data_IF_993884356259
#
_entry.id   IF_993884356259
#
_cell.length_a   1.000
_cell.length_b   1.000
_cell.length_c   1.000
_cell.angle_alpha   90.00
_cell.angle_beta   90.00
_cell.angle_gamma   90.00
#
_symmetry.space_group_name_H-M   'P 1'
#
loop_
_entity.id
_entity.type
_entity.pdbx_description
1 polymer ?
#
# COMPACT_ATOMS: atom_id res chain seq x y z
N UNK A 1 -23.20 2.42 -9.00
CA UNK A 1 -23.43 1.17 -8.20
C UNK A 1 -23.27 0.04 -9.03
N UNK A 2 -22.12 -0.91 -8.61
CA UNK A 2 -22.39 -2.29 -9.00
C UNK A 2 -23.25 -3.16 -8.86
N UNK A 3 -24.17 -3.65 -9.69
CA UNK A 3 -24.89 -4.65 -8.99
C UNK A 3 -24.47 -6.33 -9.69
N UNK A 4 -24.79 -7.60 -8.83
CA UNK A 4 -24.35 -8.55 -9.05
C UNK A 4 -25.66 -9.39 -9.21
N UNK A 5 -26.13 -10.48 -9.97
CA UNK A 5 -26.90 -11.50 -9.73
C UNK A 5 -26.25 -12.61 -8.56
N UNK A 6 -27.16 -11.75 -7.40
CA UNK A 6 -27.04 -13.05 -6.37
C UNK A 6 -28.40 -13.65 -6.09
N UNK A 7 -28.29 -15.20 -6.10
CA UNK A 7 -29.12 -16.34 -5.97
C UNK A 7 -30.28 -16.10 -4.37
N UNK A 8 -31.49 -16.25 -4.36
CA UNK A 8 -32.30 -15.76 -3.31
C UNK A 8 -32.36 -16.40 -1.88
N UNK A 9 -31.67 -17.79 -1.87
CA UNK A 9 -31.07 -18.59 -0.74
C UNK A 9 -30.06 -17.94 -0.41
N UNK A 10 -28.94 -17.28 -0.79
CA UNK A 10 -27.49 -16.84 -0.21
C UNK A 10 -28.38 -15.14 0.10
N UNK A 11 -29.15 -14.74 -0.11
CA UNK A 11 -29.50 -13.08 0.32
C UNK A 11 -30.28 -13.78 1.46
N UNK A 12 -30.98 -14.49 1.53
CA UNK A 12 -31.54 -15.31 3.00
C UNK A 12 -30.84 -15.61 4.13
N UNK A 13 -29.42 -16.27 3.72
CA UNK A 13 -28.69 -16.62 4.73
C UNK A 13 -28.05 -15.60 5.53
N UNK A 14 -27.42 -14.50 4.35
CA UNK A 14 -27.04 -13.21 4.94
C UNK A 14 -27.58 -11.92 5.76
N UNK A 15 -28.98 -12.77 5.61
CA UNK A 15 -29.90 -11.99 6.50
C UNK A 15 -29.95 -12.61 7.94
N UNK A 16 -29.83 -13.74 7.85
CA UNK A 16 -30.08 -14.89 9.00
C UNK A 16 -29.22 -14.64 9.97
N UNK A 17 -27.27 -14.53 9.68
CA UNK A 17 -26.62 -14.85 10.15
C UNK A 17 -26.46 -13.38 10.61
N UNK A 18 -26.66 -11.56 9.59
CA UNK A 18 -26.38 -10.31 10.08
C UNK A 18 -27.63 -10.08 11.30
N UNK A 19 -28.72 -10.67 11.89
CA UNK A 19 -29.61 -10.41 12.87
C UNK A 19 -29.13 -9.22 13.35
N UNK A 20 -30.27 -8.25 12.33
CA UNK A 20 -30.29 -7.10 12.44
C UNK A 20 -31.56 -6.89 13.46
N UNK A 21 -31.25 -5.46 14.32
CA UNK A 21 -32.54 -5.36 15.54
C UNK A 21 -33.89 -5.10 15.28
N UNK A 22 -34.30 -4.86 15.57
CA UNK A 22 -36.04 -4.63 15.63
C UNK A 22 -35.98 -3.48 15.66
N UNK A 23 -36.73 -2.69 13.95
CA UNK A 23 -36.64 -1.43 13.60
C UNK A 23 -35.06 -0.75 12.76
N UNK A 24 -34.17 -1.56 12.89
CA UNK A 24 -32.72 -1.49 11.83
C UNK A 24 -33.24 -1.49 10.80
N UNK A 25 -32.83 -0.11 9.79
CA UNK A 25 -33.24 -0.12 8.61
C UNK A 25 -31.89 -0.57 8.01
N UNK A 26 -31.09 -2.15 8.02
CA UNK A 26 -30.20 -2.40 7.06
C UNK A 26 -30.17 -2.44 5.90
N UNK A 27 -29.16 -2.24 5.40
CA UNK A 27 -28.68 -2.37 3.72
C UNK A 27 -28.09 -3.79 3.66
N UNK A 28 -28.57 -4.49 2.51
CA UNK A 28 -27.96 -5.64 2.08
C UNK A 28 -26.42 -5.75 2.09
N UNK A 29 -25.66 -4.55 1.80
CA UNK A 29 -24.50 -4.56 1.75
C UNK A 29 -23.65 -4.15 3.36
N UNK A 30 -24.83 -3.83 3.95
CA UNK A 30 -24.03 -3.76 5.63
C UNK A 30 -24.62 -4.85 6.42
N UNK A 31 -25.39 -5.52 5.82
CA UNK A 31 -25.53 -6.82 6.51
C UNK A 31 -24.71 -7.67 6.03
N UNK A 32 -24.23 -7.99 4.88
CA UNK A 32 -23.05 -8.63 4.38
C UNK A 32 -21.60 -8.52 4.87
N UNK A 33 -21.60 -7.22 4.98
CA UNK A 33 -20.16 -6.89 6.08
C UNK A 33 -20.23 -7.12 7.51
N UNK A 34 -21.54 -7.25 8.34
CA UNK A 34 -21.52 -7.62 9.60
C UNK A 34 -21.81 -8.57 9.69
N UNK A 35 -21.60 -9.78 8.72
CA UNK A 35 -21.27 -11.26 8.41
C UNK A 35 -19.95 -11.59 8.20
N UNK A 36 -19.39 -10.69 7.40
CA UNK A 36 -18.02 -10.98 7.25
C UNK A 36 -17.40 -10.53 8.09
N UNK A 37 -17.44 -9.29 8.92
CA UNK A 37 -16.58 -9.06 10.10
C UNK A 37 -16.56 -9.81 11.22
N UNK A 38 -17.97 -10.32 11.53
CA UNK A 38 -18.20 -11.25 12.99
C UNK A 38 -17.32 -12.61 12.47
N UNK A 39 -17.22 -13.27 11.59
CA UNK A 39 -16.74 -14.37 11.51
C UNK A 39 -15.33 -14.42 11.60
N UNK A 40 -14.33 -13.22 11.27
CA UNK A 40 -12.97 -13.02 11.48
C UNK A 40 -13.00 -13.06 12.98
N UNK A 41 -13.92 -12.83 14.20
CA UNK A 41 -13.71 -12.54 15.36
C UNK A 41 -13.95 -13.60 16.43
N UNK A 42 -14.37 -14.83 15.83
CA UNK A 42 -14.44 -15.97 16.87
C UNK A 42 -13.47 -17.37 16.83
N UNK A 43 -12.62 -16.54 16.88
CA UNK A 43 -11.62 -17.91 17.64
C UNK A 43 -10.84 -17.41 18.78
N UNK A 44 -11.55 -17.30 20.21
CA UNK A 44 -10.83 -17.01 21.47
C UNK A 44 -10.56 -18.40 21.83
N UNK A 45 -8.95 -18.45 21.78
CA UNK A 45 -8.29 -19.75 22.72
C UNK A 45 -9.15 -19.60 23.92
N UNK A 46 -9.38 -21.24 24.21
CA UNK A 46 -9.67 -21.55 25.82
C UNK A 46 -8.16 -22.82 25.73
N UNK A 47 -7.49 -21.94 26.71
CA UNK A 47 -5.75 -22.84 27.65
C UNK A 47 -6.19 -23.32 28.86
N UNK A 48 -6.13 -24.18 29.09
CA UNK A 48 -6.26 -24.69 30.54
C UNK A 48 -4.97 -24.58 31.60
N UNK A 49 -4.84 -24.55 32.87
CA UNK A 49 -4.07 -23.30 33.34
C UNK A 49 -3.09 -24.92 34.14
N UNK A 50 -1.54 -24.74 33.51
CA UNK A 50 -0.29 -25.11 33.88
C UNK A 50 0.23 -24.53 35.15
N UNK A 51 0.81 -25.44 35.39
CA UNK A 51 1.62 -25.22 37.15
C UNK A 51 2.73 -24.36 37.61
N UNK A 52 2.60 -24.32 38.16
CA UNK A 52 4.13 -23.11 38.59
C UNK A 52 5.84 -23.92 38.45
N UNK A 53 5.68 -23.41 37.11
CA UNK A 53 7.01 -23.49 37.00
C UNK A 53 8.26 -22.06 37.61
N UNK A 54 9.52 -22.16 37.88
CA UNK A 54 10.02 -21.05 38.43
C UNK A 54 10.79 -20.57 36.69
N UNK A 55 10.39 -19.41 36.51
CA UNK A 55 11.28 -18.81 35.36
C UNK A 55 12.05 -17.88 36.26
N UNK A 56 13.30 -17.94 35.88
CA UNK A 56 14.68 -17.27 35.99
C UNK A 56 14.24 -15.86 34.93
N UNK A 57 14.00 -14.79 35.19
CA UNK A 57 13.50 -13.03 34.37
C UNK A 57 15.08 -13.19 33.97
N UNK A 58 14.98 -12.94 32.37
CA UNK A 58 16.27 -12.65 31.99
C UNK A 58 16.31 -11.13 31.91
N UNK A 59 17.85 -10.92 31.89
CA UNK A 59 17.72 -9.10 32.29
C UNK A 59 17.98 -8.45 31.06
N UNK A 60 17.59 -7.06 30.86
CA UNK A 60 17.58 -6.34 30.19
C UNK A 60 18.73 -6.43 29.27
N UNK A 61 19.86 -6.72 29.55
CA UNK A 61 21.17 -6.69 28.68
C UNK A 61 21.71 -8.56 27.68
N UNK A 62 20.81 -9.74 28.84
CA UNK A 62 20.69 -10.93 27.82
C UNK A 62 19.95 -10.88 26.63
N UNK A 63 18.66 -10.01 27.20
CA UNK A 63 17.87 -9.83 25.80
C UNK A 63 18.21 -9.21 24.89
N UNK A 64 19.01 -8.41 24.90
CA UNK A 64 19.19 -7.50 23.75
C UNK A 64 20.54 -8.29 23.19
N UNK A 65 21.68 -9.17 24.07
CA UNK A 65 22.31 -9.91 23.40
C UNK A 65 21.94 -10.58 22.64
N UNK A 66 20.45 -11.42 22.70
CA UNK A 66 20.00 -12.59 21.94
C UNK A 66 19.04 -11.94 20.86
N UNK A 67 18.57 -10.82 20.84
CA UNK A 67 18.01 -10.16 20.00
C UNK A 67 19.13 -10.12 18.41
N UNK A 68 20.05 -9.06 19.24
CA UNK A 68 21.74 -9.54 17.98
C UNK A 68 21.91 -10.30 17.84
N UNK A 69 21.84 -11.76 17.95
CA UNK A 69 22.68 -12.93 18.10
C UNK A 69 21.43 -13.86 17.03
N UNK A 70 20.25 -13.33 17.29
CA UNK A 70 18.75 -14.01 16.15
C UNK A 70 20.10 -13.42 14.29
N UNK A 71 19.82 -14.61 13.72
CA UNK A 71 20.56 -14.73 12.45
C UNK A 71 19.46 -13.36 12.03
N UNK A 72 19.50 -12.21 11.59
CA UNK A 72 18.14 -11.11 11.12
C UNK A 72 18.10 -12.15 9.84
N UNK A 73 17.03 -12.73 9.88
CA UNK A 73 16.54 -13.84 8.83
C UNK A 73 16.32 -12.95 7.24
N UNK A 74 17.61 -13.18 6.79
CA UNK A 74 17.45 -12.99 5.03
C UNK A 74 15.95 -13.13 4.62
N UNK A 75 15.49 -12.47 4.87
CA UNK A 75 13.75 -12.33 4.14
C UNK A 75 14.33 -12.53 2.91
N UNK A 76 14.61 -13.81 1.95
CA UNK A 76 14.18 -13.94 0.59
C UNK A 76 13.12 -13.99 0.34
N UNK A 77 12.83 -12.08 0.69
CA UNK A 77 11.39 -11.68 0.03
C UNK A 77 11.03 -11.82 -1.55
N UNK A 78 10.17 -13.22 -1.86
CA UNK A 78 9.29 -13.68 -2.84
C UNK A 78 9.61 -12.46 -3.81
N UNK A 79 10.13 -12.12 -4.94
CA UNK A 79 11.07 -11.12 -5.35
C UNK A 79 9.92 -10.27 -5.70
N UNK A 80 9.76 -8.91 -4.69
CA UNK A 80 9.03 -7.64 -5.23
C UNK A 80 10.09 -7.34 -5.49
N UNK A 81 9.79 -6.65 -7.38
CA UNK A 81 10.25 -5.70 -7.93
C UNK A 81 10.77 -4.04 -7.17
N UNK A 82 12.05 -3.71 -7.74
CA UNK A 82 13.19 -3.09 -6.60
C UNK A 82 12.26 -1.40 -6.52
N UNK A 83 11.84 -0.93 -5.64
CA UNK A 83 10.79 0.05 -5.16
C UNK A 83 11.72 1.11 -5.24
N UNK A 84 10.97 2.34 -7.05
CA UNK A 84 11.95 3.10 -7.16
C UNK A 84 11.91 4.23 -6.89
N UNK A 85 13.62 4.95 -6.41
CA UNK A 85 14.25 5.69 -5.74
C UNK A 85 14.17 7.50 -6.45
N UNK A 86 13.99 8.25 -5.81
CA UNK A 86 13.87 9.77 -6.67
C UNK A 86 15.17 9.81 -6.22
N UNK A 87 15.37 9.86 -4.84
CA UNK A 87 16.93 10.62 -4.63
C UNK A 87 18.42 10.08 -5.34
N UNK A 88 17.91 8.36 -5.51
CA UNK A 88 19.10 7.70 -6.48
C UNK A 88 18.94 7.99 -7.81
N UNK A 89 17.85 8.13 -8.59
CA UNK A 89 17.44 8.99 -9.80
C UNK A 89 18.36 10.10 -9.82
N UNK A 90 18.33 11.11 -8.72
CA UNK A 90 18.72 12.14 -8.92
C UNK A 90 20.43 12.44 -8.45
N UNK A 91 20.65 11.35 -7.89
CA UNK A 91 22.40 11.08 -7.51
C UNK A 91 23.13 10.13 -8.98
N UNK A 92 22.02 9.33 -9.43
CA UNK A 92 22.45 9.00 -10.85
C UNK A 92 22.77 9.84 -12.27
N UNK A 93 21.88 11.19 -11.58
CA UNK A 93 21.98 12.12 -12.83
C UNK A 93 20.86 12.12 -13.67
N UNK A 94 20.43 11.03 -13.68
CA UNK A 94 18.96 10.68 -14.20
C UNK A 94 18.03 11.31 -14.60
N UNK A 95 17.60 12.04 -13.69
CA UNK A 95 16.58 13.24 -13.46
C UNK A 95 18.00 14.13 -11.94
N UNK A 96 16.99 15.64 -12.13
CA UNK A 96 17.85 17.04 -12.20
C UNK A 96 16.64 17.11 -10.59
N UNK A 97 17.63 17.54 -9.47
CA UNK A 97 16.78 18.50 -8.19
C UNK A 97 16.14 19.36 -8.95
N UNK A 98 15.01 19.71 -8.58
CA UNK A 98 14.22 20.98 -9.37
C UNK A 98 13.52 20.47 -10.61
N UNK A 99 13.75 19.51 -10.86
CA UNK A 99 12.97 19.03 -12.15
C UNK A 99 11.82 19.49 -12.23
N UNK A 100 11.00 19.17 -13.44
CA UNK A 100 9.10 19.22 -12.77
C UNK A 100 9.04 18.03 -14.10
N UNK A 101 8.15 17.25 -12.82
CA UNK A 101 7.63 16.16 -13.51
C UNK A 101 6.10 16.38 -14.10
N UNK A 102 5.48 15.54 -15.24
CA UNK A 102 4.30 15.75 -15.51
C UNK A 102 3.32 14.48 -15.45
N UNK A 103 2.30 14.98 -14.63
CA UNK A 103 1.36 13.82 -13.87
C UNK A 103 1.02 13.09 -15.11
N UNK A 104 0.72 11.39 -14.93
CA UNK A 104 0.15 10.82 -16.19
C UNK A 104 -1.14 9.85 -15.52
N UNK A 105 -2.17 9.94 -15.97
CA UNK A 105 -3.45 9.01 -15.80
C UNK A 105 -3.26 7.78 -16.73
N UNK A 106 -4.42 6.96 -15.72
CA UNK A 106 -4.28 5.25 -15.88
C UNK A 106 -4.69 5.04 -17.74
N UNK A 107 -4.55 5.93 -18.69
CA UNK A 107 -4.73 5.62 -19.85
C UNK A 107 -3.14 6.11 -20.48
N UNK A 108 -2.27 7.06 -19.84
CA UNK A 108 -1.19 7.24 -20.12
C UNK A 108 -0.88 9.12 -20.35
N UNK A 109 -2.54 9.24 -20.46
CA UNK A 109 -2.60 10.78 -21.21
C UNK A 109 -1.55 12.10 -20.06
N UNK A 110 -1.08 12.55 -20.22
CA UNK A 110 0.00 13.69 -19.69
C UNK A 110 -1.23 14.90 -19.27
N UNK A 111 -1.05 15.13 -18.16
CA UNK A 111 -2.02 16.18 -17.44
C UNK A 111 -1.34 17.43 -16.67
N UNK A 112 -1.08 18.33 -17.91
CA UNK A 112 -0.40 19.42 -18.17
C UNK A 112 -0.69 20.18 -16.38
N UNK A 113 -1.87 19.91 -16.15
CA UNK A 113 -2.29 20.67 -15.09
C UNK A 113 -1.87 20.15 -13.55
N UNK A 114 -0.46 18.91 -13.31
CA UNK A 114 -0.59 18.66 -12.66
C UNK A 114 0.96 18.48 -12.88
N UNK A 115 1.65 19.31 -12.20
CA UNK A 115 3.06 19.79 -12.16
C UNK A 115 3.97 19.83 -11.13
N UNK A 116 4.46 18.67 -10.61
CA UNK A 116 5.30 18.22 -9.51
C UNK A 116 7.11 18.46 -10.08
N UNK A 117 7.28 18.86 -8.65
CA UNK A 117 8.85 18.95 -8.56
C UNK A 117 9.96 18.30 -8.10
N UNK A 118 11.03 17.60 -8.20
CA UNK A 118 11.37 16.92 -7.84
C UNK A 118 12.47 17.41 -6.56
N UNK A 119 12.35 16.78 -5.42
CA UNK A 119 12.85 17.36 -4.04
C UNK A 119 13.53 15.87 -3.21
N UNK A 120 14.87 15.98 -3.67
CA UNK A 120 15.12 14.88 -2.90
C UNK A 120 15.00 13.25 -2.89
N UNK A 121 14.14 12.99 -2.38
CA UNK A 121 13.29 11.25 -2.45
C UNK A 121 11.42 11.64 -2.49
N UNK A 122 11.40 12.98 -2.27
CA UNK A 122 10.12 13.41 -2.72
C UNK A 122 9.43 14.02 -3.92
N UNK A 123 7.90 14.66 -4.22
CA UNK A 123 7.75 15.26 -5.10
C UNK A 123 7.06 16.49 -4.24
N UNK A 124 7.19 17.57 -4.94
CA UNK A 124 6.71 19.39 -3.94
C UNK A 124 5.30 19.81 -5.03
N UNK A 125 4.27 19.33 -4.28
CA UNK A 125 3.47 20.06 -5.35
C UNK A 125 2.72 20.90 -4.60
N UNK A 126 2.21 22.39 -4.95
CA UNK A 126 1.64 23.17 -4.62
C UNK A 126 2.52 23.38 -3.08
N UNK A 127 4.13 23.78 -3.30
CA UNK A 127 4.63 24.14 -1.97
C UNK A 127 4.82 22.86 -0.69
N UNK A 128 3.92 21.85 -1.20
CA UNK A 128 3.64 20.47 -0.39
C UNK A 128 4.32 19.36 -0.94
N UNK A 129 5.40 18.96 0.09
CA UNK A 129 6.35 17.53 -0.10
C UNK A 129 5.28 16.33 0.09
N UNK A 130 5.14 15.50 -0.89
CA UNK A 130 4.81 14.04 -1.31
C UNK A 130 5.52 12.88 -1.43
N UNK A 131 5.35 11.95 -1.35
CA UNK A 131 5.97 10.30 -2.00
C UNK A 131 5.17 10.16 -3.30
N UNK A 132 5.68 10.02 -4.31
CA UNK A 132 5.52 9.69 -5.53
C UNK A 132 3.78 9.18 -5.21
N UNK A 133 3.92 7.95 -4.96
CA UNK A 133 2.74 7.38 -4.77
C UNK A 133 1.25 8.09 -4.19
N UNK A 134 1.94 8.81 -2.87
CA UNK A 134 0.79 9.20 -2.14
C UNK A 134 0.01 10.54 -3.19
N UNK A 135 1.21 11.61 -4.02
CA UNK A 135 0.79 12.16 -4.76
C UNK A 135 -0.36 11.90 -5.90
N UNK A 136 0.25 10.81 -6.82
CA UNK A 136 -0.36 10.14 -7.63
C UNK A 136 -1.79 9.87 -7.23
N UNK A 137 -2.26 8.74 -5.74
CA UNK A 137 -3.02 8.28 -5.69
C UNK A 137 -4.36 9.73 -4.95
N UNK A 138 -3.72 11.10 -4.30
CA UNK A 138 -3.99 11.97 -4.49
C UNK A 138 -4.94 12.54 -5.43
N UNK A 139 -3.96 12.79 -6.73
CA UNK A 139 -4.43 13.46 -7.69
C UNK A 139 -5.68 12.45 -8.88
N UNK A 140 -5.65 11.07 -8.69
CA UNK A 140 -5.96 10.48 -9.05
C UNK A 140 -7.76 10.23 -8.57
N UNK A 141 -7.47 10.74 -7.20
CA UNK A 141 -8.64 10.51 -6.57
C UNK A 141 -9.66 11.64 -7.12
N UNK A 142 -8.89 13.23 -7.16
CA UNK A 142 -9.50 14.25 -7.95
C UNK A 142 -9.88 13.96 -9.17
N UNK A 143 -9.21 13.52 -10.18
CA UNK A 143 -10.13 12.87 -11.80
C UNK A 143 -10.67 11.89 -11.34
N UNK A 144 -11.99 11.36 -10.44
CA UNK A 144 -12.92 10.57 -10.03
C UNK A 144 -12.06 9.47 -9.95
N UNK A 145 -11.16 8.97 -10.14
CA UNK A 145 -10.88 7.41 -10.13
C UNK A 145 -10.81 6.66 -8.69
N UNK A 146 -11.21 5.73 -8.32
CA UNK A 146 -10.91 4.90 -7.38
C UNK A 146 -8.96 4.62 -6.90
N UNK A 147 -8.44 4.72 -6.37
CA UNK A 147 -7.47 4.21 -6.53
C UNK A 147 -6.94 3.86 -5.10
N UNK A 148 -6.63 2.80 -4.70
CA UNK A 148 -6.41 1.72 -3.09
C UNK A 148 -5.15 1.96 -3.19
N UNK A 149 -4.34 1.35 -4.29
CA UNK A 149 -2.89 1.26 -4.36
C UNK A 149 -2.57 1.75 -5.68
N UNK A 150 -1.34 2.51 -5.66
CA UNK A 150 -1.37 3.02 -7.03
C UNK A 150 0.59 2.92 -6.92
N UNK A 151 0.61 1.86 -8.14
CA UNK A 151 2.04 2.91 -8.31
C UNK A 151 2.84 4.30 -8.96
N UNK A 152 3.19 4.87 -7.46
CA UNK A 152 3.56 6.11 -7.78
C UNK A 152 4.48 6.35 -9.32
N UNK A 153 5.65 5.60 -9.39
CA UNK A 153 6.63 5.58 -10.33
C UNK A 153 6.12 6.01 -12.01
N UNK A 154 4.84 4.91 -12.01
CA UNK A 154 4.44 4.65 -13.50
C UNK A 154 3.18 6.22 -13.89
N UNK A 155 3.02 6.86 -12.88
CA UNK A 155 2.15 7.72 -13.27
C UNK A 155 3.19 9.61 -13.82
N UNK A 156 4.58 9.08 -13.60
CA UNK A 156 5.15 10.86 -13.38
C UNK A 156 6.03 10.31 -14.41
N UNK A 157 6.04 11.23 -15.45
CA UNK A 157 7.22 11.64 -16.47
C UNK A 157 7.73 13.32 -16.76
N UNK A 158 8.93 12.60 -17.40
CA UNK A 158 9.94 14.09 -17.43
C UNK A 158 9.10 14.47 -19.05
N UNK A 159 9.51 16.04 -19.13
CA UNK A 159 9.53 16.80 -20.16
C UNK A 159 9.73 16.45 -21.39
N UNK A 160 10.45 15.18 -21.41
CA UNK A 160 11.16 14.31 -22.59
C UNK A 160 9.91 13.31 -22.82
N UNK A 161 8.87 13.20 -22.00
CA UNK A 161 7.92 11.84 -22.20
C UNK A 161 8.17 10.25 -21.36
N UNK A 162 9.67 10.46 -20.98
CA UNK A 162 10.05 9.24 -20.38
C UNK A 162 9.40 9.15 -18.72
N UNK A 163 8.97 8.04 -18.70
CA UNK A 163 8.43 7.89 -17.36
C UNK A 163 9.36 7.41 -16.46
N UNK A 164 8.69 8.14 -14.54
CA UNK A 164 10.01 8.04 -14.10
C UNK A 164 10.15 6.11 -13.61
N UNK A 165 9.39 5.46 -13.65
CA UNK A 165 9.71 4.00 -14.06
C UNK A 165 10.28 2.99 -15.01
N UNK A 166 10.74 3.49 -16.26
CA UNK A 166 11.35 3.44 -16.99
C UNK A 166 12.67 3.62 -17.03
N UNK A 167 12.93 5.03 -16.43
CA UNK A 167 14.27 5.65 -15.83
C UNK A 167 14.72 4.36 -14.97
N UNK A 168 14.45 3.90 -13.70
CA UNK A 168 14.78 3.28 -12.80
C UNK A 168 14.21 1.99 -13.64
N UNK A 169 14.02 1.23 -14.20
CA UNK A 169 14.52 -0.45 -14.98
C UNK A 169 15.60 -0.06 -15.60
N UNK A 170 15.91 1.28 -16.35
CA UNK A 170 16.71 1.38 -17.06
C UNK A 170 18.24 1.17 -16.00
N UNK A 171 18.09 1.67 -14.72
CA UNK A 171 19.13 1.89 -13.92
C UNK A 171 19.56 0.64 -13.07
N UNK A 172 18.29 0.02 -12.87
CA UNK A 172 18.51 -1.44 -12.55
C UNK A 172 19.19 -2.86 -13.51
N UNK A 173 18.63 -2.63 -14.70
CA UNK A 173 19.26 -3.25 -15.86
C UNK A 173 20.79 -3.05 -15.83
N UNK A 174 21.47 -1.62 -15.75
CA UNK A 174 22.83 -1.00 -15.71
C UNK A 174 23.34 -1.53 -14.57
N UNK A 175 22.98 -2.07 -13.52
CA UNK A 175 23.37 -2.53 -12.17
C UNK A 175 23.55 -4.23 -12.39
N UNK A 176 22.89 -4.73 -12.93
CA UNK A 176 22.48 -6.23 -13.38
C UNK A 176 21.72 -7.21 -11.81
N UNK A 177 20.92 -6.09 -11.96
CA UNK A 177 19.98 -6.67 -11.01
C UNK A 177 18.68 -7.00 -11.83
N UNK A 178 18.04 -8.14 -11.78
CA UNK A 178 17.38 -8.32 -12.69
C UNK A 178 15.98 -9.45 -11.50
#
# INVERSE_FOLDING_TARGET
MRTFPVEDDLVALVWEQAKPAPFEQLTFSEALRRVLTKKATEEPVQVPPLPKAKTRVPTADELLAELNALPSGRNESRGRAPKADLRELVRLGVLKEGQELIFVDYKGHPQPKHKATVVGADLAYQQVRYSMSALSSLLLKQEGYIAESVRGPDHWTTADGKRVRELWENVLKQRGEK
#
